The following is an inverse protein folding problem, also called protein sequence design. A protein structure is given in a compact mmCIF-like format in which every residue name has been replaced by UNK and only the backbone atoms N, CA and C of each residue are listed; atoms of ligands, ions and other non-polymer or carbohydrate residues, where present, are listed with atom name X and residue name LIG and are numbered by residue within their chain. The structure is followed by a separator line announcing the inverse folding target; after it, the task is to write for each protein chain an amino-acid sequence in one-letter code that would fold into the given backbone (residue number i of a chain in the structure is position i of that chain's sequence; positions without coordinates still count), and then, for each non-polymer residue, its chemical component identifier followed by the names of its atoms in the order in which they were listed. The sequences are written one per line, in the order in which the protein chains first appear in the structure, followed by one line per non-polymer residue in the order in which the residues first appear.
data_IF_802650707547
#
_entry.id   IF_802650707547
#
_cell.length_a   1.000
_cell.length_b   1.000
_cell.length_c   1.000
_cell.angle_alpha   90.00
_cell.angle_beta   90.00
_cell.angle_gamma   90.00
#
_symmetry.space_group_name_H-M   'P 1'
#
loop_
_entity.id
_entity.type
_entity.pdbx_description
1 polymer ?
#
# COMPACT_ATOMS: atom_id res chain seq x y z
N UNK A 1 -20.62 -12.96 -19.27
CA UNK A 1 -19.40 -12.75 -20.50
C UNK A 1 -19.35 -10.71 -20.41
N UNK A 2 -17.62 -11.20 -20.32
CA UNK A 2 -17.40 -9.61 -20.04
C UNK A 2 -16.53 -9.51 -21.16
N UNK A 3 -16.89 -9.23 -22.27
CA UNK A 3 -15.86 -9.08 -23.74
C UNK A 3 -15.32 -7.40 -23.88
N UNK A 4 -13.77 -7.80 -24.44
CA UNK A 4 -13.00 -6.37 -24.40
C UNK A 4 -13.55 -5.12 -25.08
N UNK A 5 -14.68 -5.56 -25.76
CA UNK A 5 -15.82 -4.45 -26.31
C UNK A 5 -15.93 -3.41 -25.40
N UNK A 6 -16.12 -3.77 -24.62
CA UNK A 6 -16.71 -2.97 -23.21
C UNK A 6 -15.82 -1.73 -22.63
N UNK A 7 -14.56 -2.02 -22.74
CA UNK A 7 -13.92 -1.02 -22.06
C UNK A 7 -14.56 0.74 -21.96
N UNK A 8 -14.51 0.74 -23.51
CA UNK A 8 -14.60 1.84 -24.31
C UNK A 8 -15.80 1.42 -25.41
N UNK A 9 -16.88 0.96 -25.07
CA UNK A 9 -17.80 0.95 -25.93
C UNK A 9 -18.83 2.49 -25.53
N UNK A 10 -18.85 2.53 -27.10
CA UNK A 10 -19.35 4.02 -27.59
C UNK A 10 -21.00 4.06 -27.19
N UNK A 11 -21.25 2.79 -27.63
CA UNK A 11 -22.67 2.37 -27.76
C UNK A 11 -23.21 1.02 -26.55
N UNK A 12 -23.59 1.16 -25.31
CA UNK A 12 -24.62 0.38 -24.50
C UNK A 12 -26.24 0.39 -24.68
N UNK A 13 -26.37 -0.88 -24.93
CA UNK A 13 -27.73 -1.40 -25.04
C UNK A 13 -28.45 -0.72 -23.66
N UNK A 14 -29.25 0.27 -23.95
CA UNK A 14 -30.53 0.59 -23.23
C UNK A 14 -31.80 -0.14 -23.71
N UNK A 15 -32.31 -0.81 -22.65
CA UNK A 15 -33.51 -1.23 -22.35
C UNK A 15 -34.84 -0.15 -23.42
N UNK A 16 -35.51 -0.12 -23.57
CA UNK A 16 -36.82 0.48 -23.93
C UNK A 16 -37.36 1.32 -22.83
N UNK A 17 -37.34 0.72 -22.04
CA UNK A 17 -38.41 0.64 -20.75
C UNK A 17 -37.16 2.33 -20.02
N UNK A 18 -36.23 1.92 -20.34
CA UNK A 18 -34.88 3.04 -19.52
C UNK A 18 -34.97 4.38 -19.95
N UNK A 19 -34.96 5.26 -18.97
CA UNK A 19 -35.24 6.43 -18.45
C UNK A 19 -34.03 6.93 -17.62
N UNK A 20 -32.85 7.64 -18.31
CA UNK A 20 -31.89 8.30 -17.65
C UNK A 20 -32.05 8.89 -16.52
N UNK A 21 -33.36 10.06 -17.01
CA UNK A 21 -33.60 10.50 -15.59
C UNK A 21 -34.25 10.10 -14.51
N UNK A 22 -35.05 9.21 -14.18
CA UNK A 22 -35.53 8.63 -13.37
C UNK A 22 -34.72 7.45 -13.31
N UNK A 23 -34.00 6.73 -13.56
CA UNK A 23 -33.09 5.29 -13.13
C UNK A 23 -31.68 5.80 -13.22
N UNK A 24 -31.54 6.90 -13.37
CA UNK A 24 -29.85 7.25 -13.24
C UNK A 24 -28.72 6.28 -14.19
N UNK A 25 -28.51 5.75 -13.82
CA UNK A 25 -27.65 4.37 -14.52
C UNK A 25 -28.45 3.10 -14.92
N UNK A 26 -27.76 2.20 -15.78
CA UNK A 26 -28.29 0.80 -15.96
C UNK A 26 -28.14 -0.03 -14.96
N UNK A 27 -27.49 0.29 -14.22
CA UNK A 27 -27.32 -0.53 -12.92
C UNK A 27 -28.21 -0.23 -11.66
N UNK A 28 -28.54 0.54 -12.08
CA UNK A 28 -29.73 1.23 -10.62
C UNK A 28 -30.76 0.81 -11.38
N UNK A 29 -31.33 0.35 -12.65
CA UNK A 29 -31.90 -0.23 -13.63
C UNK A 29 -32.54 -1.54 -13.19
N UNK A 30 -31.18 -1.96 -13.40
CA UNK A 30 -31.43 -4.14 -13.01
C UNK A 30 -31.08 -3.56 -11.81
N UNK A 31 -31.08 -2.78 -10.22
CA UNK A 31 -31.11 -3.00 -9.12
C UNK A 31 -29.78 -3.68 -8.56
N UNK A 32 -28.53 -3.43 -9.39
CA UNK A 32 -27.51 -3.84 -8.89
C UNK A 32 -26.64 -2.86 -8.75
N UNK A 33 -25.99 -3.29 -7.51
CA UNK A 33 -24.41 -2.34 -7.11
C UNK A 33 -23.34 -2.48 -8.03
N UNK A 34 -22.59 -0.86 -8.75
CA UNK A 34 -21.78 -0.80 -10.16
C UNK A 34 -20.59 -2.02 -8.89
N UNK A 35 -20.30 -1.91 -7.93
CA UNK A 35 -19.05 -2.94 -7.38
C UNK A 35 -19.30 -4.18 -7.07
N UNK A 36 -20.92 -4.60 -7.28
CA UNK A 36 -21.37 -5.70 -7.54
C UNK A 36 -21.18 -6.92 -5.87
N UNK A 37 -20.61 -7.97 -6.05
CA UNK A 37 -20.14 -9.01 -5.35
C UNK A 37 -19.12 -8.08 -4.34
N UNK A 38 -18.75 -7.14 -4.39
CA UNK A 38 -17.12 -6.32 -4.11
C UNK A 38 -18.34 -5.80 -2.57
N UNK A 39 -19.44 -4.80 -2.89
CA UNK A 39 -20.04 -4.08 -2.20
C UNK A 39 -21.42 -5.08 -1.37
N UNK A 40 -21.01 -6.47 -1.17
CA UNK A 40 -22.06 -7.45 -0.26
C UNK A 40 -22.44 -6.84 1.35
N UNK A 41 -21.16 -5.70 1.61
CA UNK A 41 -21.29 -5.66 3.33
C UNK A 41 -20.94 -4.27 2.95
N UNK A 42 -21.68 -3.73 2.31
CA UNK A 42 -21.41 -2.08 2.10
C UNK A 42 -22.29 -0.96 2.92
N UNK A 43 -23.71 -1.87 3.42
CA UNK A 43 -24.12 -1.56 4.85
C UNK A 43 -23.74 -1.48 6.30
N UNK A 44 -22.57 -2.11 6.10
CA UNK A 44 -21.28 -2.41 7.55
C UNK A 44 -20.25 -1.62 7.43
N UNK A 45 -20.24 -0.58 5.99
CA UNK A 45 -19.36 -0.14 5.55
C UNK A 45 -18.02 -0.48 5.10
N UNK A 46 -18.32 -2.15 5.01
CA UNK A 46 -17.02 -2.69 4.48
C UNK A 46 -17.08 -3.14 2.64
N UNK A 47 -15.76 -2.95 2.36
CA UNK A 47 -16.01 -2.84 0.95
C UNK A 47 -14.90 -3.98 0.94
N UNK A 48 -14.65 -5.24 -0.19
CA UNK A 48 -13.77 -6.46 -0.74
C UNK A 48 -13.04 -5.84 -1.56
N UNK A 49 -11.56 -5.48 -1.34
CA UNK A 49 -10.75 -4.55 -2.52
C UNK A 49 -9.34 -6.02 -2.43
N UNK A 50 -8.74 -5.97 -3.71
CA UNK A 50 -7.62 -6.65 -3.48
C UNK A 50 -6.46 -6.47 -3.34
N UNK A 51 -5.64 -6.19 -2.15
CA UNK A 51 -4.82 -5.52 -1.41
C UNK A 51 -3.32 -6.41 -1.56
N UNK A 52 -2.40 -5.72 -1.49
CA UNK A 52 -1.02 -6.09 -1.78
C UNK A 52 -0.40 -5.88 -0.44
N UNK A 53 0.02 -6.68 0.41
CA UNK A 53 1.31 -6.48 1.65
C UNK A 53 2.25 -5.62 1.31
N UNK A 54 2.25 -4.86 2.08
CA UNK A 54 3.20 -3.43 1.89
C UNK A 54 4.83 -3.97 2.32
N UNK A 55 4.87 -5.00 3.42
CA UNK A 55 5.88 -5.83 3.71
C UNK A 55 5.99 -7.13 4.33
N UNK A 56 7.24 -7.38 4.43
CA UNK A 56 7.17 -8.85 4.58
C UNK A 56 6.70 -9.59 6.09
N UNK A 57 5.81 -10.33 6.21
CA UNK A 57 5.14 -10.60 7.30
C UNK A 57 5.25 -11.93 7.48
N UNK A 58 5.21 -12.32 8.62
CA UNK A 58 5.22 -13.90 9.46
C UNK A 58 4.08 -13.77 10.12
N UNK A 59 3.21 -15.31 9.23
CA UNK A 59 1.62 -15.51 10.15
C UNK A 59 2.17 -15.99 11.45
N UNK A 60 0.99 -15.51 12.29
CA UNK A 60 1.25 -16.09 14.29
C UNK A 60 0.98 -17.30 14.03
N UNK A 61 0.00 -18.40 13.43
CA UNK A 61 -0.70 -19.37 13.51
C UNK A 61 0.41 -20.66 12.89
N UNK A 62 0.92 -20.42 10.90
CA UNK A 62 1.32 -21.55 10.86
C UNK A 62 2.89 -21.09 10.97
N UNK A 63 3.38 -19.95 11.08
CA UNK A 63 4.79 -19.63 11.00
C UNK A 63 5.48 -19.34 9.37
N UNK A 64 4.09 -18.89 8.76
CA UNK A 64 4.81 -18.91 7.27
C UNK A 64 4.99 -17.46 6.88
N UNK A 65 5.91 -17.57 6.09
CA UNK A 65 6.64 -16.19 5.77
C UNK A 65 5.62 -15.70 4.19
N UNK A 66 4.66 -14.34 4.51
CA UNK A 66 4.26 -13.82 3.46
C UNK A 66 5.10 -12.70 2.50
N UNK A 67 5.09 -12.55 1.64
CA UNK A 67 5.90 -11.78 0.86
C UNK A 67 5.51 -10.55 0.39
N UNK A 68 6.38 -9.56 0.92
CA UNK A 68 6.31 -8.03 0.22
C UNK A 68 5.40 -8.29 -0.60
N UNK A 69 4.54 -7.95 -1.13
CA UNK A 69 3.82 -7.70 -3.08
C UNK A 69 2.57 -8.82 -3.09
N UNK A 70 2.22 -9.69 -2.03
CA UNK A 70 1.34 -10.88 -2.36
C UNK A 70 0.24 -10.28 -2.23
N UNK A 71 -0.99 -10.93 -3.21
CA UNK A 71 -1.96 -10.45 -3.34
C UNK A 71 -3.23 -11.08 -2.34
N UNK A 72 -4.15 -10.52 -1.80
CA UNK A 72 -5.38 -10.78 -0.96
C UNK A 72 -6.51 -10.08 -0.88
N UNK A 73 -7.40 -10.66 -0.76
CA UNK A 73 -8.91 -9.93 -0.87
C UNK A 73 -8.96 -9.72 0.59
N UNK A 74 -9.33 -8.56 0.52
CA UNK A 74 -9.01 -7.82 1.99
C UNK A 74 -10.73 -6.86 2.07
N UNK A 75 -10.92 -7.40 3.64
CA UNK A 75 -12.10 -6.59 4.04
C UNK A 75 -11.44 -4.99 4.37
N UNK A 76 -11.72 -4.16 3.45
CA UNK A 76 -11.12 -2.70 3.86
C UNK A 76 -12.97 -2.43 4.51
N UNK A 77 -12.65 -1.65 6.23
CA UNK A 77 -13.07 -0.64 6.83
C UNK A 77 -12.30 0.11 7.37
N UNK A 78 -13.16 1.18 7.54
CA UNK A 78 -12.93 2.84 7.76
C UNK A 78 -12.94 2.81 9.42
N UNK A 79 -12.56 2.56 10.67
CA UNK A 79 -12.31 2.36 12.11
C UNK A 79 -11.94 3.86 12.66
N UNK A 80 -11.62 5.22 12.14
CA UNK A 80 -11.49 6.18 13.00
C UNK A 80 -10.60 7.52 11.89
N UNK A 81 -10.21 8.27 12.58
CA UNK A 81 -10.09 9.62 11.53
C UNK A 81 -8.75 9.99 12.35
N UNK A 82 -7.80 10.54 11.82
CA UNK A 82 -6.37 11.61 12.04
C UNK A 82 -6.37 12.48 11.53
N UNK A 83 -7.11 13.41 12.50
CA UNK A 83 -7.01 14.65 12.27
C UNK A 83 -8.56 14.37 10.73
N UNK A 84 -8.33 15.22 9.69
CA UNK A 84 -8.84 15.33 8.51
C UNK A 84 -8.45 13.57 7.49
N UNK A 85 -7.79 12.97 7.77
CA UNK A 85 -7.39 11.71 6.85
C UNK A 85 -7.85 10.22 8.01
N UNK A 86 -8.88 9.44 7.17
CA UNK A 86 -9.19 8.35 7.11
C UNK A 86 -8.58 7.35 7.71
N UNK A 87 -8.67 6.36 9.26
CA UNK A 87 -7.72 5.17 9.13
C UNK A 87 -8.48 4.20 8.87
N UNK A 88 -7.95 3.55 7.71
CA UNK A 88 -8.26 2.36 7.25
C UNK A 88 -7.82 1.13 7.63
N UNK A 89 -8.32 -0.04 8.26
CA UNK A 89 -8.15 -1.28 8.88
C UNK A 89 -8.52 -2.25 7.44
N UNK A 90 -7.98 -3.00 7.02
CA UNK A 90 -7.40 -3.77 6.07
C UNK A 90 -7.25 -5.70 6.54
N UNK A 91 -8.70 -5.70 7.15
CA UNK A 91 -8.62 -7.86 7.36
C UNK A 91 -8.58 -8.61 5.98
N UNK A 92 -7.30 -9.85 6.24
CA UNK A 92 -7.61 -10.60 5.39
C UNK A 92 -7.33 -12.02 5.97
N UNK A 93 -7.89 -13.21 4.97
CA UNK A 93 -7.65 -14.04 5.43
C UNK A 93 -6.67 -15.09 4.91
N UNK A 94 -5.12 -15.86 5.64
CA UNK A 94 -4.25 -16.49 5.43
C UNK A 94 -5.06 -17.88 5.23
N UNK A 95 -3.92 -18.55 4.26
CA UNK A 95 -4.96 -19.92 3.86
C UNK A 95 -4.49 -20.86 5.26
N UNK A 96 -3.93 -20.92 6.32
CA UNK A 96 -4.11 -21.54 7.29
C UNK A 96 -5.66 -21.18 8.01
N UNK A 97 -6.12 -20.20 7.66
CA UNK A 97 -7.86 -19.56 8.31
C UNK A 97 -6.98 -19.01 9.64
N UNK A 98 -6.40 -18.05 9.55
CA UNK A 98 -5.65 -17.02 10.31
C UNK A 98 -5.89 -15.53 10.01
N UNK A 99 -6.51 -14.97 10.54
CA UNK A 99 -7.05 -13.59 10.09
C UNK A 99 -6.57 -12.37 10.84
N UNK A 100 -5.46 -12.04 9.71
CA UNK A 100 -4.61 -10.51 9.83
C UNK A 100 -4.81 -9.51 9.53
N UNK A 101 -5.11 -8.49 10.73
CA UNK A 101 -5.56 -7.27 10.59
C UNK A 101 -4.62 -6.16 10.55
N UNK A 102 -4.17 -5.50 9.43
CA UNK A 102 -3.21 -4.68 9.02
C UNK A 102 -4.41 -2.80 9.20
N UNK A 103 -3.48 -2.26 10.02
CA UNK A 103 -4.23 -0.71 9.84
C UNK A 103 -3.51 0.46 9.24
N UNK A 104 -3.19 1.35 8.84
CA UNK A 104 -2.57 2.68 8.03
C UNK A 104 -2.74 3.50 9.61
N UNK A 105 -1.38 3.78 9.55
CA UNK A 105 -0.84 4.99 10.09
C UNK A 105 -0.60 6.62 9.32
N UNK A 106 -1.19 7.31 9.68
CA UNK A 106 -1.10 8.56 9.22
C UNK A 106 -0.15 9.68 9.53
N UNK A 107 0.10 9.44 10.64
CA UNK A 107 0.99 10.53 11.21
C UNK A 107 2.48 10.12 11.07
N UNK A 108 2.46 8.70 10.75
CA UNK A 108 4.10 8.27 10.32
C UNK A 108 4.25 7.39 8.77
N UNK A 109 3.13 7.89 8.05
CA UNK A 109 2.55 7.21 6.53
C UNK A 109 2.76 6.17 6.97
N UNK A 110 3.12 4.93 7.46
CA UNK A 110 3.57 3.73 7.31
C UNK A 110 2.17 2.64 7.67
N UNK A 111 1.96 1.77 8.04
CA UNK A 111 1.13 0.60 8.16
C UNK A 111 1.57 -0.60 8.98
N UNK A 112 0.79 -0.44 10.08
CA UNK A 112 0.93 -1.43 11.21
C UNK A 112 0.06 -2.78 11.25
N UNK A 113 0.67 -3.87 11.92
CA UNK A 113 0.30 -4.92 11.97
C UNK A 113 -0.40 -5.26 13.32
N UNK A 114 -1.87 -5.21 13.64
CA UNK A 114 -2.86 -4.96 14.70
C UNK A 114 -2.81 -6.82 15.02
N UNK A 115 -3.15 -7.45 14.35
CA UNK A 115 -3.11 -9.06 14.66
C UNK A 115 -2.80 -9.61 13.86
N UNK A 116 -2.64 -11.13 14.39
CA UNK A 116 -2.78 -12.26 13.79
C UNK A 116 -1.25 -12.30 12.67
N UNK A 117 -0.21 -11.67 12.92
CA UNK A 117 0.55 -11.72 11.63
C UNK A 117 2.12 -10.59 12.63
N UNK A 118 3.73 -11.19 12.77
CA UNK A 118 4.29 -9.70 12.92
C UNK A 118 4.91 -9.58 11.80
N UNK A 119 5.38 -8.16 11.64
CA UNK A 119 6.64 -7.35 10.68
C UNK A 119 7.81 -7.97 10.81
N UNK A 120 8.23 -8.29 9.46
CA UNK A 120 9.67 -8.78 9.62
C UNK A 120 10.59 -7.52 9.80
N UNK A 121 11.49 -7.53 10.59
CA UNK A 121 12.63 -6.32 10.26
C UNK A 121 13.63 -6.76 9.55
N UNK A 122 13.56 -5.51 8.84
CA UNK A 122 15.15 -5.69 8.01
C UNK A 122 15.43 -4.97 7.99
N UNK A 123 16.44 -5.07 8.89
CA UNK A 123 17.56 -3.99 9.02
C UNK A 123 19.00 -4.59 7.76
N UNK A 124 18.92 -3.53 6.92
CA UNK A 124 19.77 -3.37 5.86
C UNK A 124 20.76 -2.41 6.49
N UNK A 125 22.12 -3.26 6.17
CA UNK A 125 23.49 -2.45 6.79
C UNK A 125 23.62 -1.39 5.34
N UNK A 126 24.12 0.01 5.94
CA UNK A 126 24.64 0.89 4.92
C UNK A 126 25.21 0.22 4.02
N UNK A 127 26.20 -0.93 4.02
CA UNK A 127 27.24 -1.52 3.25
C UNK A 127 26.29 -2.42 2.12
N UNK A 128 24.92 -2.59 2.30
CA UNK A 128 24.51 -3.98 2.18
C UNK A 128 23.57 -3.02 0.69
N UNK A 129 23.32 -1.70 1.14
CA UNK A 129 22.40 -0.43 0.04
C UNK A 129 23.07 0.04 -0.71
N UNK A 130 24.57 -0.08 -0.89
CA UNK A 130 25.01 1.05 -2.20
C UNK A 130 25.01 2.72 -1.58
N UNK A 131 24.52 2.99 -0.01
CA UNK A 131 24.03 4.12 0.22
C UNK A 131 26.01 4.36 0.68
N UNK A 132 26.16 5.50 0.44
CA UNK A 132 27.40 6.15 0.90
C UNK A 132 27.17 6.36 2.31
N UNK A 133 27.90 5.76 3.21
CA UNK A 133 28.00 5.98 4.80
C UNK A 133 28.08 7.58 5.19
N UNK A 134 26.99 7.60 5.59
CA UNK A 134 26.98 9.51 5.78
C UNK A 134 28.15 9.55 7.07
N UNK A 135 29.29 10.68 7.05
CA UNK A 135 29.94 10.56 7.42
C UNK A 135 29.61 11.07 8.87
N UNK A 136 30.44 10.19 10.10
CA UNK A 136 29.80 11.22 11.40
C UNK A 136 29.89 12.52 11.47
N UNK A 137 29.20 12.44 12.78
CA UNK A 137 29.08 14.27 13.14
C UNK A 137 30.35 15.02 13.00
N UNK A 138 31.01 14.71 13.36
CA UNK A 138 32.72 14.99 13.90
C UNK A 138 33.42 15.45 12.48
N UNK A 139 32.76 14.95 11.54
CA UNK A 139 33.88 14.73 10.21
C UNK A 139 32.59 15.69 9.43
N UNK A 140 31.44 15.72 9.74
CA UNK A 140 30.64 16.68 9.25
C UNK A 140 31.00 17.90 9.53
N UNK A 141 30.88 18.61 10.69
CA UNK A 141 31.37 19.46 11.34
C UNK A 141 33.11 19.86 10.95
N UNK A 142 33.88 18.99 10.98
CA UNK A 142 35.50 19.32 10.19
C UNK A 142 35.05 19.98 8.69
N UNK A 143 34.19 19.21 8.03
CA UNK A 143 33.98 19.98 6.35
C UNK A 143 33.45 20.63 6.34
N UNK A 144 32.34 21.81 7.85
CA UNK A 144 31.79 22.91 7.80
C UNK A 144 32.54 23.61 8.23
N UNK A 145 33.52 23.88 8.97
CA UNK A 145 34.23 24.24 9.83
C UNK A 145 35.46 24.67 8.53
N UNK A 146 36.28 23.93 7.88
CA UNK A 146 37.62 23.96 7.20
C UNK A 146 37.28 23.82 6.25
N UNK A 147 37.11 24.91 4.76
CA UNK A 147 36.92 24.89 3.26
C UNK A 147 38.26 24.05 2.69
N UNK A 148 39.49 24.06 3.43
CA UNK A 148 40.63 23.63 2.58
C UNK A 148 40.49 21.93 2.62
N UNK A 149 40.07 21.41 3.55
CA UNK A 149 39.60 19.81 3.87
C UNK A 149 38.52 19.26 3.47
N UNK A 150 37.28 20.19 2.54
CA UNK A 150 35.86 20.16 2.15
C UNK A 150 36.56 19.54 0.92
N UNK A 151 37.87 20.83 0.10
CA UNK A 151 38.00 20.70 -1.50
C UNK A 151 39.25 19.10 -1.48
N UNK A 152 40.00 18.88 -0.59
CA UNK A 152 40.72 17.84 -0.26
C UNK A 152 40.23 16.26 -0.60
N UNK A 153 38.79 16.38 0.35
CA UNK A 153 37.82 15.04 0.44
C UNK A 153 36.87 15.14 -0.91
N UNK A 154 36.81 15.94 -1.78
CA UNK A 154 36.35 16.22 -2.81
C UNK A 154 36.79 15.54 -3.58
N UNK A 155 38.01 16.30 -4.11
CA UNK A 155 39.30 15.75 -5.14
C UNK A 155 39.47 14.23 -4.67
N UNK A 156 39.68 13.33 -3.57
CA UNK A 156 39.77 12.26 -3.50
C UNK A 156 38.87 11.63 -3.89
N UNK A 157 37.13 11.42 -3.52
CA UNK A 157 36.44 10.60 -4.19
C UNK A 157 36.37 11.13 -5.35
N UNK A 158 36.64 12.49 -6.02
CA UNK A 158 36.75 12.59 -7.39
C UNK A 158 37.64 11.47 -8.13
N UNK A 159 39.16 10.93 -7.89
CA UNK A 159 39.76 10.66 -7.79
C UNK A 159 39.92 8.90 -7.76
N UNK A 160 38.99 8.84 -6.61
CA UNK A 160 38.88 7.40 -6.44
C UNK A 160 37.55 6.59 -7.13
N UNK A 161 36.13 7.65 -7.95
CA UNK A 161 35.33 7.66 -8.82
C UNK A 161 36.25 7.12 -10.43
N UNK A 162 36.98 7.68 -10.86
CA UNK A 162 37.93 7.63 -12.00
C UNK A 162 38.68 6.24 -12.25
N UNK A 163 38.94 5.59 -11.02
CA UNK A 163 39.85 3.74 -11.14
C UNK A 163 38.65 3.01 -11.23
#
# INVERSE_FOLDING_TARGET
MSSLAAAKADNFYFPPDFDPKRHQSLNKYHGQHPLRERAKKLDQGILVIRFEVPFNIWCDKCGEHIAKGERFNAEKKAIGSYHSTKVLQFSMTHHCGCRITIQTDPKNAEYLVVEGARKKEETYSAADAEVIELPDEEERERRRRDPLYRLEYQQEVSERSRG
#
